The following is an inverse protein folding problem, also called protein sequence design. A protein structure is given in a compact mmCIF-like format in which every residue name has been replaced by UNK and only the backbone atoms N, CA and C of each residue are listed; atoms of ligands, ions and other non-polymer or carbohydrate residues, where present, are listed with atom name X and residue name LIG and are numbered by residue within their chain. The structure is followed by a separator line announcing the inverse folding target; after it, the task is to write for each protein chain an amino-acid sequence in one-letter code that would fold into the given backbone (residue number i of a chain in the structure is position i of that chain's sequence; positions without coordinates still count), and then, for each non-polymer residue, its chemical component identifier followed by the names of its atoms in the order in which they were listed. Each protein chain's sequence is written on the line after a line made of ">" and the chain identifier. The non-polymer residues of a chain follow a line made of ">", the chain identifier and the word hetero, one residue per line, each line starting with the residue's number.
data_IF_069988620437
#
_entry.id   IF_069988620437
#
_cell.length_a   1.000
_cell.length_b   1.000
_cell.length_c   1.000
_cell.angle_alpha   90.00
_cell.angle_beta   90.00
_cell.angle_gamma   90.00
#
_symmetry.space_group_name_H-M   'P 1'
#
loop_
_entity.id
_entity.type
_entity.pdbx_description
1 polymer ?
#
# COMPACT_ATOMS: atom_id res chain seq x y z
N UNK A 1 -15.15 9.74 -6.27
CA UNK A 1 -14.60 11.14 -6.22
C UNK A 1 -13.10 10.49 -6.00
N UNK A 2 -12.08 10.58 -6.64
CA UNK A 2 -11.01 10.46 -5.90
C UNK A 2 -10.00 11.46 -6.38
N UNK A 3 -8.38 11.73 -5.50
CA UNK A 3 -7.78 13.10 -5.49
C UNK A 3 -6.39 12.58 -5.21
N UNK A 4 -5.68 14.08 -5.35
CA UNK A 4 -3.83 13.98 -5.10
C UNK A 4 -3.98 13.47 -3.12
N UNK A 5 -2.99 13.64 -2.49
CA UNK A 5 -2.41 13.24 -1.10
C UNK A 5 -3.21 14.56 -0.43
N UNK A 6 -4.10 14.31 0.38
CA UNK A 6 -4.76 15.77 0.24
C UNK A 6 -4.15 15.54 2.01
N UNK A 7 -3.02 16.65 1.95
CA UNK A 7 -2.49 17.18 2.82
C UNK A 7 -2.67 18.07 3.82
N UNK A 8 -4.31 17.83 4.37
CA UNK A 8 -5.50 18.72 4.79
C UNK A 8 -4.98 18.49 6.58
N UNK A 9 -3.73 17.95 6.92
CA UNK A 9 -3.21 18.14 8.27
C UNK A 9 -3.05 19.38 8.45
N UNK A 10 -3.86 19.75 9.69
CA UNK A 10 -4.11 21.47 10.37
C UNK A 10 -2.93 21.78 10.86
N UNK A 11 -2.55 23.22 10.18
CA UNK A 11 -1.59 23.92 10.63
C UNK A 11 -0.24 23.71 9.12
N UNK A 12 -0.47 22.99 8.51
CA UNK A 12 1.51 22.14 8.14
C UNK A 12 0.67 21.47 6.48
N UNK A 13 -0.52 22.05 5.48
CA UNK A 13 -0.70 21.55 4.22
C UNK A 13 -0.52 22.64 3.72
N UNK A 14 -0.02 22.63 2.46
CA UNK A 14 -0.60 24.07 1.37
C UNK A 14 -1.51 24.62 1.71
N UNK A 15 -2.44 23.58 1.39
CA UNK A 15 -4.23 24.31 1.55
C UNK A 15 -4.03 25.82 2.84
N UNK A 16 -2.97 24.93 4.13
CA UNK A 16 -3.53 26.35 4.95
C UNK A 16 -2.64 27.08 5.09
N UNK A 17 -1.26 27.89 3.83
CA UNK A 17 -0.23 28.44 3.77
C UNK A 17 -0.34 29.49 2.47
N UNK A 18 -1.11 28.93 1.75
CA UNK A 18 -1.22 30.05 0.54
C UNK A 18 -2.63 31.42 0.78
N UNK A 19 -2.62 32.18 0.50
CA UNK A 19 -3.60 32.92 -0.07
C UNK A 19 -4.37 32.82 -1.54
N UNK A 20 -5.62 32.87 -1.56
CA UNK A 20 -6.54 32.71 -2.67
C UNK A 20 -6.35 33.12 -3.50
N UNK A 21 -4.93 34.46 -4.15
CA UNK A 21 -4.80 35.14 -5.01
C UNK A 21 -4.36 34.83 -6.70
N UNK A 22 -4.11 33.76 -6.64
CA UNK A 22 -3.46 32.97 -7.75
C UNK A 22 -4.36 32.46 -8.64
N UNK A 23 -4.40 33.30 -9.98
CA UNK A 23 -5.16 32.83 -10.55
C UNK A 23 -5.48 31.38 -11.17
N UNK A 24 -6.79 30.62 -11.46
CA UNK A 24 -6.66 29.11 -11.86
C UNK A 24 -6.29 28.60 -12.62
N UNK A 25 -5.53 29.40 -14.18
CA UNK A 25 -4.88 28.67 -14.80
C UNK A 25 -3.41 28.08 -14.83
N UNK A 26 -2.86 29.08 -13.53
CA UNK A 26 -1.35 29.41 -13.22
C UNK A 26 -1.40 28.49 -12.17
N UNK A 27 -2.45 28.20 -10.91
CA UNK A 27 -2.52 27.67 -10.30
C UNK A 27 -2.41 26.14 -11.04
N UNK A 28 -3.37 25.86 -11.18
CA UNK A 28 -3.64 23.89 -12.07
C UNK A 28 -2.40 23.80 -13.09
N UNK A 29 -1.33 25.20 -13.18
CA UNK A 29 -0.35 24.42 -13.85
C UNK A 29 0.91 24.22 -12.78
N UNK A 30 0.64 25.04 -12.01
CA UNK A 30 1.75 24.81 -10.80
C UNK A 30 1.28 23.74 -10.10
N UNK A 31 0.61 22.99 -9.87
CA UNK A 31 -0.36 21.61 -8.76
C UNK A 31 0.01 20.91 -10.19
N UNK A 32 -0.52 20.87 -11.26
CA UNK A 32 0.31 19.88 -12.27
C UNK A 32 1.64 19.52 -12.47
N UNK A 33 2.37 20.65 -12.77
CA UNK A 33 3.73 20.54 -12.35
C UNK A 33 4.90 19.92 -11.32
N UNK A 34 3.92 19.56 -9.84
CA UNK A 34 4.20 19.43 -8.39
C UNK A 34 4.64 20.62 -7.79
N UNK A 35 4.72 22.06 -8.34
CA UNK A 35 5.75 23.07 -8.09
C UNK A 35 4.72 24.17 -6.71
N UNK A 36 3.71 23.68 -6.31
CA UNK A 36 2.89 24.18 -5.36
C UNK A 36 3.73 23.60 -4.04
N UNK A 37 3.54 22.62 -3.86
CA UNK A 37 4.08 21.86 -2.47
C UNK A 37 4.65 20.46 -3.23
N UNK A 38 5.06 19.82 -4.04
CA UNK A 38 5.73 19.14 -4.35
C UNK A 38 4.63 17.87 -4.84
N UNK A 39 3.53 17.96 -4.80
CA UNK A 39 2.20 17.09 -4.99
C UNK A 39 1.60 17.40 -6.31
N UNK A 40 0.39 16.61 -6.59
CA UNK A 40 -0.43 17.26 -7.59
C UNK A 40 -1.65 16.69 -6.94
N UNK A 41 -2.23 17.36 -6.73
CA UNK A 41 -3.51 17.87 -5.87
C UNK A 41 -4.85 18.22 -6.96
N UNK A 42 -4.75 17.28 -7.93
CA UNK A 42 -5.92 17.40 -8.98
C UNK A 42 -6.94 16.22 -8.45
N UNK A 43 -7.96 16.50 -8.31
CA UNK A 43 -9.19 15.63 -7.52
C UNK A 43 -10.30 15.25 -9.24
N UNK A 44 -10.56 14.07 -9.35
CA UNK A 44 -11.59 13.56 -10.07
C UNK A 44 -13.26 13.24 -9.56
N UNK A 45 -14.22 14.05 -9.90
CA UNK A 45 -15.35 13.67 -9.91
C UNK A 45 -15.72 12.85 -10.91
N UNK A 46 -16.86 11.36 -10.79
CA UNK A 46 -17.27 10.82 -11.89
C UNK A 46 -18.70 10.61 -11.10
N UNK A 47 -19.40 10.81 -12.22
CA UNK A 47 -20.85 11.00 -11.90
C UNK A 47 -21.46 10.83 -13.61
N UNK A 48 -22.49 10.26 -13.36
CA UNK A 48 -23.72 10.09 -14.33
C UNK A 48 -22.41 9.92 -16.24
N UNK A 49 -21.71 9.14 -16.15
CA UNK A 49 -20.62 8.96 -17.32
C UNK A 49 -20.07 9.96 -17.50
N UNK A 50 -20.25 11.32 -16.64
CA UNK A 50 -19.16 12.33 -16.96
C UNK A 50 -17.88 12.32 -15.96
N UNK A 51 -16.81 12.99 -16.38
CA UNK A 51 -15.63 13.48 -15.31
C UNK A 51 -15.32 14.81 -15.55
N UNK A 52 -15.14 15.15 -14.07
CA UNK A 52 -14.95 16.89 -13.59
C UNK A 52 -13.71 16.38 -13.18
N UNK A 53 -12.58 17.42 -13.24
CA UNK A 53 -11.38 17.07 -12.67
C UNK A 53 -11.50 18.92 -11.82
N UNK A 54 -10.87 18.91 -11.07
CA UNK A 54 -10.38 20.44 -10.03
C UNK A 54 -9.75 20.14 -8.76
N UNK A 55 -8.77 21.36 -8.35
CA UNK A 55 -8.45 21.61 -7.57
C UNK A 55 -9.02 22.56 -6.01
N UNK A 56 -8.67 22.06 -4.87
CA UNK A 56 -9.33 22.48 -4.01
C UNK A 56 -8.80 24.25 -3.28
N UNK A 57 -9.40 24.78 -2.93
CA UNK A 57 -8.97 26.43 -2.08
C UNK A 57 -9.71 26.03 -0.85
N UNK A 58 -9.18 27.30 -0.25
CA UNK A 58 -9.60 27.78 1.29
C UNK A 58 -10.16 29.04 0.93
N UNK A 59 -11.19 29.86 1.49
CA UNK A 59 -11.39 31.06 1.74
C UNK A 59 -11.32 31.80 2.79
N UNK A 60 -11.57 32.96 2.68
CA UNK A 60 -10.93 33.63 4.23
C UNK A 60 -11.79 33.05 5.39
N UNK A 61 -12.46 32.51 5.33
CA UNK A 61 -13.58 31.83 6.56
C UNK A 61 -13.48 30.55 6.42
N UNK A 62 -12.32 30.19 5.91
CA UNK A 62 -11.35 29.17 6.27
C UNK A 62 -12.73 27.69 5.84
N UNK A 63 -13.32 28.32 4.73
CA UNK A 63 -14.09 27.08 4.30
C UNK A 63 -13.67 26.51 2.99
N UNK A 64 -13.39 25.47 2.60
CA UNK A 64 -12.87 24.51 1.42
C UNK A 64 -14.13 24.96 0.35
N UNK A 65 -13.11 24.73 -0.71
CA UNK A 65 -14.25 24.88 -1.83
C UNK A 65 -13.51 24.65 -3.24
N UNK A 66 -14.41 23.87 -4.34
CA UNK A 66 -13.63 23.39 -5.34
C UNK A 66 -13.93 24.02 -6.46
N UNK A 67 -12.83 24.04 -7.44
CA UNK A 67 -12.60 24.87 -8.81
C UNK A 67 -12.11 24.05 -9.90
N UNK A 68 -13.42 23.90 -10.38
CA UNK A 68 -13.08 22.71 -11.90
C UNK A 68 -12.24 23.47 -12.72
N UNK A 69 -11.32 22.36 -13.26
CA UNK A 69 -10.10 22.85 -14.45
C UNK A 69 -10.55 23.05 -15.65
N UNK A 70 -12.22 22.28 -16.11
CA UNK A 70 -12.33 22.59 -17.31
C UNK A 70 -13.91 23.58 -16.97
N UNK A 71 -14.36 24.37 -18.07
CA UNK A 71 -15.76 24.70 -18.69
C UNK A 71 -16.66 23.69 -18.49
N UNK A 72 -17.61 23.84 -16.72
CA UNK A 72 -18.08 23.17 -16.73
C UNK A 72 -19.34 23.48 -15.83
N UNK A 73 -20.63 22.94 -16.31
CA UNK A 73 -22.44 24.06 -15.18
C UNK A 73 -22.53 22.81 -14.12
N UNK A 74 -21.29 22.33 -13.40
CA UNK A 74 -21.47 21.38 -12.67
C UNK A 74 -21.07 22.06 -11.11
N UNK A 75 -22.02 21.67 -10.22
CA UNK A 75 -21.43 22.31 -8.79
C UNK A 75 -21.05 21.49 -8.08
N UNK A 76 -19.91 21.81 -7.33
CA UNK A 76 -18.86 20.55 -6.58
C UNK A 76 -19.17 21.64 -4.99
N UNK A 77 -19.70 20.57 -4.33
CA UNK A 77 -20.02 21.50 -2.90
C UNK A 77 -18.68 20.51 -1.95
N UNK A 78 -17.85 20.95 -1.07
CA UNK A 78 -17.14 20.22 -0.04
C UNK A 78 -17.92 20.35 0.99
N UNK A 79 -17.91 18.97 1.41
CA UNK A 79 -18.72 18.62 3.35
C UNK A 79 -17.17 18.50 3.87
N UNK A 80 -17.80 18.86 5.67
CA UNK A 80 -16.47 18.80 6.20
C UNK A 80 -16.04 20.18 6.86
N UNK A 81 -15.26 20.17 7.89
CA UNK A 81 -15.14 21.42 8.71
C UNK A 81 -13.96 22.02 7.92
N UNK A 82 -12.90 22.66 8.33
CA UNK A 82 -11.86 23.68 7.88
C UNK A 82 -10.81 22.78 7.91
N UNK A 83 -10.26 21.19 8.80
CA UNK A 83 -9.55 20.43 8.94
C UNK A 83 -9.70 19.19 8.46
N UNK A 84 -10.66 18.93 7.91
CA UNK A 84 -11.50 17.62 7.51
C UNK A 84 -12.44 17.58 6.56
N UNK A 85 -12.08 16.76 5.08
CA UNK A 85 -12.99 16.44 4.11
C UNK A 85 -13.56 15.47 4.50
N UNK A 86 -15.33 15.24 5.00
CA UNK A 86 -16.02 14.23 5.49
C UNK A 86 -16.61 13.65 3.99
N UNK A 87 -16.71 14.67 2.90
CA UNK A 87 -18.10 14.09 1.80
C UNK A 87 -17.88 14.98 0.80
N UNK A 88 -18.49 14.91 -0.52
CA UNK A 88 -18.67 15.94 -1.33
C UNK A 88 -19.96 15.61 -1.79
N UNK A 89 -20.33 16.42 -2.00
CA UNK A 89 -22.04 16.84 -3.24
C UNK A 89 -21.90 17.79 -4.40
N UNK A 90 -22.07 16.46 -5.16
CA UNK A 90 -22.09 17.24 -6.80
C UNK A 90 -23.40 17.54 -7.18
N UNK A 91 -23.60 18.82 -7.94
CA UNK A 91 -24.89 19.20 -8.35
C UNK A 91 -24.99 19.15 -10.18
N UNK A 92 -25.22 18.51 -10.80
CA UNK A 92 -25.28 18.66 -12.33
C UNK A 92 -26.19 19.17 -12.73
N UNK A 93 -26.32 19.52 -14.00
CA UNK A 93 -26.98 20.53 -15.13
C UNK A 93 -28.29 20.22 -15.15
N UNK A 94 -28.46 18.91 -14.72
CA UNK A 94 -30.17 18.51 -14.64
C UNK A 94 -30.87 19.18 -13.30
N UNK A 95 -30.27 19.34 -12.50
CA UNK A 95 -30.47 19.42 -10.66
C UNK A 95 -30.08 18.44 -10.16
N UNK A 96 -29.86 17.08 -10.62
CA UNK A 96 -29.50 15.76 -9.57
C UNK A 96 -27.99 15.80 -8.84
N UNK A 97 -28.52 15.29 -7.54
CA UNK A 97 -27.55 15.69 -6.65
C UNK A 97 -26.74 14.55 -6.33
N UNK A 98 -25.34 14.11 -6.36
CA UNK A 98 -24.43 13.03 -5.69
C UNK A 98 -23.21 13.38 -4.74
N UNK A 99 -23.76 12.24 -4.01
CA UNK A 99 -23.60 12.72 -2.62
C UNK A 99 -22.15 11.11 -2.23
N UNK A 100 -20.82 11.66 -2.18
CA UNK A 100 -19.77 10.70 -1.83
C UNK A 100 -19.36 10.98 -0.55
N UNK A 101 -20.05 9.81 0.49
CA UNK A 101 -19.51 10.13 1.84
C UNK A 101 -18.36 8.81 2.14
N UNK A 102 -18.71 8.13 1.61
CA UNK A 102 -18.03 6.22 2.10
C UNK A 102 -16.88 6.92 1.55
N UNK A 103 -15.99 6.17 2.76
CA UNK A 103 -14.04 6.74 2.81
C UNK A 103 -13.65 5.35 1.65
N UNK A 104 -12.26 5.62 1.26
CA UNK A 104 -11.26 4.59 1.09
C UNK A 104 -9.97 5.10 1.45
N UNK A 105 -9.31 4.08 2.12
CA UNK A 105 -8.14 5.04 2.89
C UNK A 105 -7.06 4.23 2.03
N UNK A 106 -5.91 5.07 1.71
CA UNK A 106 -4.37 4.88 1.61
C UNK A 106 -3.82 4.33 2.51
N UNK A 107 -3.06 3.35 3.09
CA UNK A 107 -2.53 3.26 4.99
C UNK A 107 -1.68 2.65 4.52
N UNK A 108 -0.15 2.95 5.58
CA UNK A 108 0.95 2.01 5.73
C UNK A 108 1.82 2.53 4.34
N UNK A 109 1.99 3.63 4.16
CA UNK A 109 2.03 4.18 3.14
C UNK A 109 3.99 4.22 3.16
N UNK A 110 4.42 3.96 2.36
CA UNK A 110 5.57 3.96 2.30
C UNK A 110 6.55 3.98 1.02
N UNK A 111 7.25 5.25 0.55
CA UNK A 111 7.56 5.40 -0.75
C UNK A 111 9.44 5.58 -0.13
N UNK A 112 10.60 4.95 -0.95
CA UNK A 112 11.71 5.00 -0.95
C UNK A 112 12.08 5.32 -2.64
N UNK A 113 12.95 6.48 -2.66
CA UNK A 113 13.62 6.67 -3.76
C UNK A 113 15.10 6.65 -2.93
N UNK A 114 15.97 5.99 -3.69
CA UNK A 114 17.48 6.00 -3.44
C UNK A 114 18.36 7.03 -3.81
N UNK A 115 17.60 7.97 -4.76
CA UNK A 115 18.95 9.05 -5.48
C UNK A 115 18.73 10.01 -4.89
N UNK A 116 17.31 10.46 -4.37
CA UNK A 116 16.97 11.55 -3.50
C UNK A 116 16.93 10.96 -2.00
N UNK A 117 16.64 12.31 -1.10
CA UNK A 117 16.67 12.24 0.28
C UNK A 117 14.74 12.16 0.33
N UNK A 118 14.13 11.86 -0.54
CA UNK A 118 12.43 11.85 -0.41
C UNK A 118 11.97 10.76 -0.20
N UNK A 119 12.26 9.99 1.14
CA UNK A 119 11.50 9.32 1.48
C UNK A 119 10.06 9.55 2.52
N UNK A 120 9.05 9.00 1.73
CA UNK A 120 7.55 9.03 2.33
C UNK A 120 7.27 8.29 3.20
N UNK A 121 6.89 8.56 4.56
CA UNK A 121 5.95 7.39 4.93
C UNK A 121 5.11 8.20 5.70
N UNK A 122 3.38 7.90 5.37
CA UNK A 122 2.27 8.04 6.08
C UNK A 122 1.72 7.21 6.68
N UNK A 123 0.98 7.12 8.25
CA UNK A 123 0.48 6.42 8.64
C UNK A 123 -0.95 6.19 7.74
N UNK A 124 -1.44 7.32 7.01
CA UNK A 124 -2.95 6.87 5.65
C UNK A 124 -3.08 8.17 5.41
N UNK A 125 -4.15 8.24 4.33
CA UNK A 125 -5.07 9.37 3.68
C UNK A 125 -6.24 8.87 3.07
N UNK A 126 -6.97 9.76 2.78
CA UNK A 126 -8.59 9.40 1.99
C UNK A 126 -7.91 9.59 0.81
N UNK A 127 -8.04 8.68 0.12
CA UNK A 127 -8.05 8.05 -1.22
C UNK A 127 -8.82 8.45 -2.48
N UNK A 128 -10.62 8.45 -1.67
CA UNK A 128 -11.21 8.67 -2.17
C UNK A 128 -12.64 8.15 -1.62
N UNK A 129 -13.60 9.03 -1.79
CA UNK A 129 -14.97 9.15 -1.64
C UNK A 129 -15.83 8.53 -2.52
N UNK A 130 -17.30 7.48 -2.08
CA UNK A 130 -17.64 6.70 -2.76
C UNK A 130 -19.16 7.21 -2.85
N UNK A 131 -19.91 6.78 -3.84
CA UNK A 131 -21.00 7.43 -4.13
C UNK A 131 -22.31 6.63 -2.39
N UNK A 132 -23.00 7.29 -2.00
CA UNK A 132 -24.00 7.46 -1.15
C UNK A 132 -24.87 7.14 -1.12
N UNK A 133 -25.30 8.54 -2.07
CA UNK A 133 -27.00 8.97 -2.48
C UNK A 133 -26.82 9.28 -4.22
N UNK A 134 -28.01 8.89 -4.45
CA UNK A 134 -28.22 9.76 -5.57
C UNK A 134 -29.83 10.28 -5.37
N UNK A 135 -29.82 11.89 -5.21
CA UNK A 135 -31.40 12.29 -5.41
C UNK A 135 -31.60 13.56 -6.46
N UNK A 136 -31.94 12.63 -7.45
CA UNK A 136 -32.86 12.84 -8.42
C UNK A 136 -33.84 14.25 -8.39
N UNK A 137 -33.46 15.58 -9.23
CA UNK A 137 -34.26 16.43 -8.87
C UNK A 137 -35.73 16.23 -8.85
N UNK A 138 -36.65 15.44 -9.59
CA UNK A 138 -37.73 14.62 -9.45
C UNK A 138 -38.22 13.83 -9.04
N UNK A 139 -37.17 12.95 -8.82
CA UNK A 139 -37.00 11.43 -8.31
C UNK A 139 -37.33 11.21 -6.80
N UNK A 140 -37.49 9.58 -6.53
CA UNK A 140 -37.56 9.50 -5.01
C UNK A 140 -35.89 9.04 -4.97
N UNK A 141 -35.30 9.23 -3.76
CA UNK A 141 -33.48 9.10 -3.57
C UNK A 141 -33.18 7.83 -4.20
N UNK A 142 -32.11 7.02 -4.24
CA UNK A 142 -31.81 5.83 -4.48
C UNK A 142 -30.06 5.95 -3.26
N UNK A 143 -30.29 5.34 -2.84
CA UNK A 143 -28.91 4.81 -1.61
C UNK A 143 -28.32 3.90 -2.03
N UNK A 144 -26.81 4.09 -1.20
CA UNK A 144 -25.87 3.19 -1.84
C UNK A 144 -25.46 2.80 0.01
N UNK A 145 -25.68 1.42 0.51
CA UNK A 145 -24.81 1.07 1.29
C UNK A 145 -23.84 0.21 1.46
N UNK A 146 -22.75 0.24 2.05
CA UNK A 146 -21.71 -0.38 2.36
C UNK A 146 -22.04 -1.31 3.67
N UNK A 147 -21.28 -2.59 3.32
CA UNK A 147 -21.08 -3.47 4.62
C UNK A 147 -20.00 -3.10 5.81
N UNK A 148 -19.41 -2.12 5.80
CA UNK A 148 -18.94 -1.40 7.00
C UNK A 148 -18.17 -0.30 6.25
N UNK A 149 -17.92 0.73 7.40
CA UNK A 149 -16.90 1.82 7.02
C UNK A 149 -15.61 1.58 7.78
N UNK A 150 -14.40 2.23 6.85
CA UNK A 150 -13.46 1.94 6.12
C UNK A 150 -12.53 2.17 7.82
N UNK A 151 -13.43 3.90 8.13
CA UNK A 151 -12.72 4.53 9.30
C UNK A 151 -13.31 3.71 11.09
N UNK A 152 -14.22 2.91 10.91
CA UNK A 152 -14.12 1.75 11.87
C UNK A 152 -12.86 1.28 12.09
N UNK A 153 -11.92 0.79 11.06
CA UNK A 153 -11.17 0.12 11.31
C UNK A 153 -9.99 -0.08 12.66
N UNK A 154 -10.12 0.70 13.30
CA UNK A 154 -9.15 1.45 14.35
C UNK A 154 -10.01 0.91 15.57
N UNK A 155 -11.01 0.38 16.10
CA UNK A 155 -11.88 0.10 16.38
C UNK A 155 -12.34 -1.46 16.60
N UNK A 156 -11.52 -2.24 16.53
CA UNK A 156 -11.28 -4.25 17.14
C UNK A 156 -12.79 -4.70 16.52
N UNK A 157 -13.52 -3.76 16.03
CA UNK A 157 -15.19 -4.28 16.10
C UNK A 157 -15.91 -4.54 14.71
N UNK A 158 -14.48 -4.51 13.69
CA UNK A 158 -14.84 -4.88 12.16
C UNK A 158 -14.42 -6.36 11.88
N UNK A 159 -15.71 -7.28 11.22
CA UNK A 159 -15.37 -8.55 10.42
C UNK A 159 -14.05 -8.42 9.17
N UNK A 160 -13.31 -8.70 9.39
CA UNK A 160 -12.20 -8.96 7.89
C UNK A 160 -12.87 -8.70 6.33
N UNK A 161 -14.09 -9.55 6.35
CA UNK A 161 -14.55 -9.71 5.26
C UNK A 161 -15.75 -8.72 5.15
N UNK A 162 -15.42 -7.34 5.84
CA UNK A 162 -16.70 -6.06 5.69
C UNK A 162 -15.95 -4.91 4.65
N UNK A 163 -14.44 -5.13 4.63
CA UNK A 163 -13.66 -3.73 3.94
C UNK A 163 -12.61 -4.90 2.84
N UNK A 164 -12.76 -4.54 1.71
CA UNK A 164 -11.75 -5.03 1.07
C UNK A 164 -10.15 -4.21 1.04
N UNK A 165 -9.27 -5.35 1.04
CA UNK A 165 -7.55 -4.70 1.83
C UNK A 165 -6.88 -5.11 0.52
N UNK A 166 -6.23 -4.01 -0.59
CA UNK A 166 -5.87 -4.34 -1.56
C UNK A 166 -4.30 -4.39 -0.90
N UNK A 167 -3.14 -5.09 -1.28
CA UNK A 167 -1.40 -4.75 -0.56
C UNK A 167 -1.25 -4.31 -1.95
N UNK A 168 -0.24 -3.12 -2.22
CA UNK A 168 0.67 -2.67 -3.04
C UNK A 168 2.17 -2.44 -2.87
N UNK A 169 3.09 -3.17 -3.35
CA UNK A 169 4.02 -3.50 -3.17
C UNK A 169 4.84 -3.76 -4.73
N UNK A 170 5.26 -2.19 -4.69
CA UNK A 170 6.71 -2.08 -6.07
C UNK A 170 7.80 -2.11 -6.05
N UNK A 171 8.67 -2.77 -5.77
CA UNK A 171 9.98 -2.67 -5.39
C UNK A 171 10.88 -2.43 -6.67
N UNK A 172 12.08 -1.69 -6.97
CA UNK A 172 12.55 -1.48 -7.99
C UNK A 172 14.53 -1.74 -7.24
N UNK A 173 15.15 -2.16 -7.73
CA UNK A 173 16.82 -1.83 -8.15
C UNK A 173 17.92 -1.10 -8.50
N UNK A 174 18.37 -0.44 -8.23
CA UNK A 174 19.31 0.47 -8.95
C UNK A 174 20.50 0.07 -8.28
N UNK A 175 21.53 0.10 -9.56
CA UNK A 175 23.02 0.26 -9.65
C UNK A 175 23.57 1.19 -9.95
N UNK A 176 24.51 2.03 -8.54
CA UNK A 176 25.30 3.20 -8.78
C UNK A 176 26.93 2.46 -9.51
N UNK A 177 27.42 3.43 -10.61
CA UNK A 177 28.73 3.46 -10.90
C UNK A 177 29.39 4.91 -10.62
N UNK A 178 30.34 5.06 -9.68
CA UNK A 178 30.67 6.28 -8.95
C UNK A 178 31.81 6.73 -9.76
N UNK A 179 32.55 5.68 -10.61
CA UNK A 179 34.10 6.38 -11.45
C UNK A 179 34.73 6.39 -10.47
N UNK A 180 35.00 7.02 -9.11
CA UNK A 180 36.11 6.82 -8.36
C UNK A 180 35.27 6.80 -7.00
N UNK A 181 36.08 5.85 -6.16
CA UNK A 181 36.12 4.99 -4.88
C UNK A 181 35.30 6.26 -4.09
N UNK A 182 33.74 6.37 -3.43
CA UNK A 182 32.97 6.61 -2.32
C UNK A 182 33.12 5.82 -1.33
N UNK A 183 34.08 7.11 -0.22
CA UNK A 183 33.44 6.34 1.40
C UNK A 183 31.79 6.48 1.70
N UNK A 184 32.04 5.18 1.96
CA UNK A 184 30.38 4.95 3.10
C UNK A 184 30.99 4.57 4.34
N UNK A 185 30.06 4.67 5.05
CA UNK A 185 29.93 3.51 6.54
C UNK A 185 28.29 2.86 6.04
N UNK A 186 28.45 2.13 5.94
CA UNK A 186 27.76 0.53 5.68
C UNK A 186 26.42 0.58 6.51
N UNK A 187 26.95 0.26 7.99
CA UNK A 187 26.42 -0.41 8.82
C UNK A 187 25.45 -1.50 8.68
N UNK A 188 26.26 -2.57 8.24
CA UNK A 188 25.84 -3.60 8.05
C UNK A 188 25.60 -4.54 9.45
N UNK A 189 24.72 -4.43 9.89
CA UNK A 189 24.84 -5.12 11.00
C UNK A 189 24.54 -6.95 10.57
N UNK A 190 23.82 -7.44 9.66
CA UNK A 190 24.08 -8.55 9.17
C UNK A 190 25.22 -9.66 9.55
N UNK A 191 26.68 -8.60 8.74
CA UNK A 191 27.99 -9.21 8.82
C UNK A 191 28.22 -9.97 11.06
N UNK A 192 27.91 -9.15 11.52
CA UNK A 192 27.58 -9.07 12.93
C UNK A 192 26.63 -9.74 13.66
N UNK A 193 25.99 -9.92 13.36
CA UNK A 193 24.01 -10.49 14.02
C UNK A 193 24.61 -11.98 15.00
N UNK A 194 25.17 -12.94 14.32
CA UNK A 194 25.18 -14.19 14.71
C UNK A 194 26.03 -14.22 15.84
N UNK A 195 27.17 -13.71 15.55
CA UNK A 195 28.06 -13.23 17.20
C UNK A 195 27.68 -12.44 18.02
N UNK A 196 27.13 -11.43 17.51
CA UNK A 196 26.24 -10.57 18.82
C UNK A 196 25.48 -11.22 19.37
N UNK A 197 24.59 -12.12 18.79
CA UNK A 197 23.51 -13.07 19.44
C UNK A 197 24.02 -14.38 20.10
N UNK A 198 24.65 -14.94 19.56
CA UNK A 198 25.86 -15.72 21.17
C UNK A 198 26.29 -14.83 21.86
N UNK A 199 26.77 -13.98 22.09
CA UNK A 199 27.37 -13.48 23.67
C UNK A 199 26.16 -13.07 24.12
N UNK A 200 24.96 -12.63 23.11
CA UNK A 200 23.62 -12.20 24.39
C UNK A 200 23.36 -13.79 25.03
N UNK A 201 22.85 -14.54 23.89
CA UNK A 201 22.67 -15.71 24.93
C UNK A 201 23.08 -16.40 25.93
N UNK A 202 24.62 -16.45 25.72
CA UNK A 202 25.29 -16.05 26.60
C UNK A 202 26.05 -15.83 27.90
N UNK A 203 25.38 -14.66 27.65
CA UNK A 203 25.22 -13.55 28.93
C UNK A 203 24.18 -13.82 29.80
N UNK A 204 23.07 -13.91 28.58
CA UNK A 204 21.43 -14.18 29.39
C UNK A 204 21.40 -15.68 30.23
N UNK A 205 22.54 -16.84 29.85
CA UNK A 205 22.70 -17.95 30.54
C UNK A 205 23.36 -17.71 31.83
N UNK A 206 24.22 -17.16 32.14
CA UNK A 206 24.90 -16.65 33.45
C UNK A 206 24.45 -15.75 34.03
N UNK A 207 23.43 -14.42 33.80
CA UNK A 207 22.53 -13.48 34.41
C UNK A 207 21.40 -14.60 34.70
N UNK A 208 20.88 -15.55 34.55
CA UNK A 208 20.06 -16.14 35.17
C UNK A 208 20.46 -16.96 36.11
N UNK A 209 21.64 -17.31 35.87
CA UNK A 209 22.56 -18.30 37.20
C UNK A 209 23.26 -17.32 38.44
N UNK A 210 23.06 -15.85 38.33
CA UNK A 210 23.21 -14.87 39.35
C UNK A 210 21.87 -14.25 39.28
N UNK A 211 20.49 -14.51 38.99
CA UNK A 211 19.48 -13.97 39.57
C UNK A 211 19.50 -12.55 38.93
N UNK A 212 19.64 -12.30 37.91
CA UNK A 212 19.58 -10.70 37.05
C UNK A 212 19.67 -10.95 36.02
N UNK A 213 18.38 -11.79 35.39
CA UNK A 213 18.13 -11.57 34.09
C UNK A 213 16.89 -10.75 33.96
N UNK A 214 15.96 -10.75 35.09
CA UNK A 214 15.00 -9.33 34.87
C UNK A 214 15.65 -8.39 34.66
N UNK A 215 16.99 -7.78 35.37
CA UNK A 215 17.16 -6.68 35.04
C UNK A 215 17.94 -6.25 33.41
N UNK A 216 17.88 -7.58 32.46
CA UNK A 216 18.54 -7.28 31.05
C UNK A 216 17.18 -6.65 30.58
N UNK A 217 16.12 -6.85 31.01
CA UNK A 217 14.91 -5.90 30.17
C UNK A 217 15.21 -4.91 29.34
N UNK A 218 15.30 -3.64 29.61
CA UNK A 218 15.92 -2.52 29.46
C UNK A 218 16.83 -2.34 28.20
N UNK A 219 17.88 -3.43 28.58
CA UNK A 219 18.90 -3.69 27.51
C UNK A 219 18.22 -4.49 26.18
N UNK A 220 17.25 -5.47 26.17
CA UNK A 220 16.49 -6.16 25.35
C UNK A 220 15.66 -4.95 24.57
N UNK A 221 14.97 -4.12 25.16
CA UNK A 221 14.40 -3.57 24.50
C UNK A 221 15.31 -2.32 23.21
N UNK A 222 16.81 -1.89 24.04
CA UNK A 222 17.38 -1.37 23.16
C UNK A 222 18.59 -2.45 22.21
N UNK A 223 18.17 -3.47 22.21
CA UNK A 223 18.39 -4.42 21.54
C UNK A 223 17.55 -3.99 20.31
N UNK A 224 16.36 -4.21 20.48
CA UNK A 224 14.87 -4.49 19.63
C UNK A 224 14.91 -2.87 18.75
N UNK A 225 15.24 -2.22 19.54
CA UNK A 225 15.55 -1.31 18.92
C UNK A 225 16.57 -0.64 18.11
N UNK A 226 17.89 -1.58 18.07
CA UNK A 226 18.92 -1.13 17.24
C UNK A 226 18.07 -2.12 15.68
N UNK A 227 17.75 -3.46 15.99
CA UNK A 227 17.72 -3.75 14.81
C UNK A 227 16.59 -3.64 13.79
N UNK A 228 15.94 -2.66 14.51
CA UNK A 228 14.88 -1.68 13.52
C UNK A 228 15.37 -1.12 12.86
N UNK A 229 16.28 -0.36 13.55
CA UNK A 229 17.15 0.76 12.60
C UNK A 229 18.01 0.38 11.50
N UNK A 230 18.69 -0.56 12.23
CA UNK A 230 20.06 -1.08 11.19
C UNK A 230 18.91 -1.83 9.59
N UNK A 231 17.70 -2.15 9.74
CA UNK A 231 17.47 -3.10 8.22
C UNK A 231 17.10 -2.26 7.24
N UNK A 232 17.28 -0.36 8.00
CA UNK A 232 16.81 0.88 6.90
C UNK A 232 18.14 0.65 6.25
N UNK A 233 19.55 0.06 6.75
CA UNK A 233 20.78 0.34 5.92
C UNK A 233 20.47 -0.21 4.23
N UNK A 234 19.69 -1.90 4.57
CA UNK A 234 19.74 -2.85 3.69
C UNK A 234 18.79 -2.94 3.00
N UNK A 235 17.59 -2.89 3.60
CA UNK A 235 16.42 -3.06 2.65
C UNK A 235 15.48 -1.67 3.52
N UNK A 236 15.81 -0.85 3.12
CA UNK A 236 14.17 0.40 3.30
C UNK A 236 12.99 0.69 3.15
N UNK A 237 12.38 -0.61 2.41
CA UNK A 237 11.47 -0.32 1.74
C UNK A 237 10.67 -1.87 2.83
N UNK A 238 11.32 -2.28 3.73
CA UNK A 238 11.03 -3.07 4.80
C UNK A 238 11.32 -2.39 6.62
N UNK A 239 11.20 -1.06 5.99
CA UNK A 239 12.01 -0.85 7.77
C UNK A 239 10.38 0.53 7.86
N UNK A 240 10.03 0.35 9.31
CA UNK A 240 9.19 0.75 9.94
C UNK A 240 9.74 2.59 10.53
N UNK A 241 10.69 2.58 10.06
CA UNK A 241 11.81 4.11 10.19
C UNK A 241 11.82 4.69 9.15
N UNK A 242 11.64 4.68 7.89
CA UNK A 242 12.15 5.27 6.65
C UNK A 242 12.17 6.33 5.98
N UNK A 243 11.55 7.35 6.80
CA UNK A 243 11.29 9.28 7.13
C UNK A 243 12.98 9.26 7.35
N UNK A 244 13.47 8.21 8.08
CA UNK A 244 15.39 8.57 8.46
C UNK A 244 16.58 8.42 7.43
N UNK A 245 15.70 7.77 6.15
CA UNK A 245 16.31 7.02 5.33
C UNK A 245 16.88 8.00 3.98
N UNK A 246 17.91 8.73 4.48
CA UNK A 246 18.03 10.27 3.78
C UNK A 246 19.42 9.45 3.48
N UNK A 247 19.19 9.59 1.69
CA UNK A 247 20.22 8.79 0.62
C UNK A 247 20.47 10.27 -0.36
N UNK A 248 21.61 9.75 -1.29
CA UNK A 248 21.99 10.95 -1.78
C UNK A 248 22.79 9.98 -3.08
N UNK A 249 22.27 9.66 -4.04
CA UNK A 249 22.56 8.85 -4.72
C UNK A 249 23.17 7.03 -4.62
N UNK A 250 22.42 6.85 -3.68
CA UNK A 250 22.78 5.16 -3.09
C UNK A 250 23.06 4.99 -2.01
N UNK A 251 23.84 6.08 -1.45
CA UNK A 251 24.60 6.78 -0.45
C UNK A 251 23.74 7.44 0.93
N UNK A 252 23.87 6.77 2.38
CA UNK A 252 23.39 6.94 3.48
C UNK A 252 24.30 8.56 3.78
N UNK A 253 23.04 9.98 3.60
CA UNK A 253 23.89 11.03 3.73
C UNK A 253 23.17 11.19 5.93
N UNK A 254 22.67 10.43 6.18
CA UNK A 254 21.84 11.08 7.75
C UNK A 254 22.40 9.50 8.51
N UNK A 255 23.06 9.37 9.15
CA UNK A 255 23.46 8.30 9.94
C UNK A 255 23.41 8.85 11.52
N UNK A 256 22.87 9.96 12.06
CA UNK A 256 23.22 10.21 13.36
C UNK A 256 22.33 9.45 14.00
N UNK A 257 21.00 9.13 13.82
CA UNK A 257 19.84 8.46 14.13
C UNK A 257 20.48 6.89 14.47
N UNK A 258 20.94 6.46 13.68
CA UNK A 258 21.79 5.04 13.65
C UNK A 258 22.72 5.14 14.90
N UNK A 259 23.88 6.13 14.24
CA UNK A 259 24.81 6.48 15.64
C UNK A 259 24.23 6.41 17.52
N UNK A 260 23.17 7.27 17.11
CA UNK A 260 22.55 7.75 18.53
C UNK A 260 22.01 6.16 18.87
N UNK A 261 21.16 5.66 18.26
CA UNK A 261 20.27 4.10 18.98
C UNK A 261 21.57 3.16 19.30
N UNK A 262 23.19 3.27 18.25
CA UNK A 262 23.81 2.01 19.08
C UNK A 262 24.56 2.53 19.91
N UNK A 263 25.02 3.90 20.05
CA UNK A 263 25.47 4.26 21.23
C UNK A 263 24.96 3.76 22.66
N UNK A 264 23.75 4.65 22.44
CA UNK A 264 22.69 3.96 23.38
C UNK A 264 22.70 2.27 23.70
N UNK A 265 22.60 1.44 23.14
CA UNK A 265 23.03 0.19 22.47
C UNK A 265 24.15 -0.31 23.63
N UNK A 266 25.45 0.52 23.24
CA UNK A 266 26.33 0.05 23.49
C UNK A 266 26.83 0.36 25.19
N UNK A 267 26.24 1.59 25.28
CA UNK A 267 26.49 2.50 26.88
C UNK A 267 25.81 1.28 27.90
N UNK A 268 24.34 0.80 27.40
CA UNK A 268 23.93 -0.06 28.02
C UNK A 268 24.06 -1.27 28.14
N UNK A 269 24.61 -1.75 27.44
CA UNK A 269 25.47 -3.09 27.14
C UNK A 269 27.07 -3.44 28.53
N UNK A 270 27.36 -2.26 28.05
CA UNK A 270 28.73 -1.78 28.95
C UNK A 270 28.52 -1.50 30.60
N UNK A 271 27.32 -0.45 30.57
CA UNK A 271 26.71 -0.30 31.75
C UNK A 271 26.44 -1.47 32.65
N UNK A 272 25.88 -1.88 32.27
CA UNK A 272 25.46 -3.89 32.20
C UNK A 272 26.66 -4.96 32.79
N UNK A 273 27.17 -5.12 31.91
CA UNK A 273 28.73 -5.39 32.05
C UNK A 273 29.29 -4.44 33.56
N UNK A 274 29.48 -3.40 33.78
CA UNK A 274 30.34 -2.90 34.63
C UNK A 274 29.66 -3.28 36.17
N UNK A 275 28.12 -3.23 36.03
CA UNK A 275 27.33 -3.50 37.10
C UNK A 275 27.49 -5.37 37.60
N UNK A 276 27.46 -5.98 36.69
CA UNK A 276 27.46 -7.14 37.18
C UNK A 276 28.93 -7.56 37.43
N UNK A 277 30.21 -7.27 37.17
CA UNK A 277 31.29 -6.80 37.43
C UNK A 277 31.78 -6.35 39.37
N UNK A 278 30.94 -5.57 39.29
CA UNK A 278 30.48 -5.12 40.59
C UNK A 278 29.98 -5.84 41.98
N UNK A 279 28.76 -6.32 41.74
CA UNK A 279 28.26 -7.52 41.96
C UNK A 279 29.35 -8.41 42.39
N UNK A 280 30.14 -9.26 41.46
CA UNK A 280 30.99 -9.88 41.54
C UNK A 280 30.51 -11.76 41.23
N UNK A 281 31.46 -12.43 40.99
CA UNK A 281 31.61 -14.01 41.25
C UNK A 281 31.22 -14.14 39.88
N UNK A 282 31.53 -15.46 39.17
CA UNK A 282 32.20 -15.82 38.36
C UNK A 282 31.27 -15.78 37.42
N UNK A 283 29.74 -15.79 38.04
CA UNK A 283 28.70 -16.24 36.88
C UNK A 283 28.49 -14.78 36.55
N UNK A 284 28.61 -13.66 37.28
CA UNK A 284 28.26 -12.38 36.91
C UNK A 284 29.79 -11.71 36.15
N UNK A 285 30.74 -12.24 36.32
CA UNK A 285 31.83 -11.58 35.94
C UNK A 285 31.84 -12.17 34.30
N UNK A 286 31.22 -13.66 33.83
CA UNK A 286 31.33 -13.91 32.86
C UNK A 286 30.31 -13.48 32.33
N UNK A 287 28.77 -13.34 33.03
CA UNK A 287 27.88 -12.52 31.98
C UNK A 287 27.89 -10.69 31.67
N UNK A 288 29.20 -10.28 32.45
CA UNK A 288 30.01 -9.26 31.81
C UNK A 288 30.76 -9.10 30.84
N UNK A 289 31.41 -10.03 30.94
CA UNK A 289 32.55 -10.13 30.17
C UNK A 289 32.24 -10.30 28.31
N UNK A 290 31.21 -11.55 28.13
CA UNK A 290 29.90 -11.35 27.21
C UNK A 290 29.06 -9.87 26.46
N UNK A 291 28.61 -9.48 27.51
CA UNK A 291 27.75 -7.95 27.39
C UNK A 291 29.01 -6.93 26.98
N UNK A 292 30.51 -7.27 27.50
CA UNK A 292 31.56 -5.82 26.85
C UNK A 292 31.76 -6.74 24.96
N UNK A 293 31.86 -8.31 25.05
CA UNK A 293 31.76 -8.69 23.46
C UNK A 293 30.65 -8.48 22.77
N UNK A 294 29.53 -8.35 23.30
CA UNK A 294 28.44 -7.76 22.40
C UNK A 294 28.25 -6.32 22.30
N UNK A 295 28.79 -5.51 23.03
CA UNK A 295 28.92 -3.93 23.01
C UNK A 295 30.18 -3.71 21.72
N UNK A 296 31.23 -4.70 21.95
CA UNK A 296 32.18 -4.19 20.79
C UNK A 296 31.80 -4.81 19.31
N UNK A 297 30.69 -5.67 18.89
CA UNK A 297 30.56 -6.13 17.79
C UNK A 297 29.35 -4.65 17.41
N UNK A 298 28.60 -3.81 18.15
CA UNK A 298 27.90 -3.17 17.83
C UNK A 298 28.69 -1.60 17.61
N UNK A 299 30.05 -1.60 18.13
CA UNK A 299 31.00 -0.37 17.96
C UNK A 299 31.88 -0.92 16.64
N UNK A 300 32.28 -2.19 16.56
CA UNK A 300 32.74 -2.88 15.23
C UNK A 300 31.82 -2.10 13.94
N UNK A 301 30.60 -2.38 13.79
CA UNK A 301 29.18 -2.08 13.23
C UNK A 301 29.69 -0.78 13.18
N UNK A 302 29.57 0.25 13.62
CA UNK A 302 29.57 1.47 13.81
C UNK A 302 30.98 2.23 13.38
N UNK A 303 31.76 1.65 13.12
CA UNK A 303 32.97 1.94 13.22
C UNK A 303 33.56 1.78 11.81
N UNK A 304 32.96 0.88 10.83
CA UNK A 304 33.18 0.13 9.38
C UNK A 304 33.17 1.54 8.80
N UNK A 305 34.18 1.10 7.83
CA UNK A 305 33.83 1.97 6.69
C UNK A 305 34.63 1.58 5.44
N UNK A 306 33.48 1.41 4.55
CA UNK A 306 33.84 1.11 3.17
C UNK A 306 34.18 2.10 1.93
N UNK A 307 35.11 1.71 0.83
CA UNK A 307 35.14 2.49 -0.42
C UNK A 307 34.82 1.64 -1.60
N UNK A 308 33.56 2.01 -2.16
CA UNK A 308 32.64 1.73 -3.19
C UNK A 308 32.85 2.02 -4.65
N UNK A 309 33.40 1.45 -5.89
CA UNK A 309 33.02 2.18 -6.87
C UNK A 309 31.49 1.40 -7.63
N UNK A 310 31.08 0.47 -6.97
CA UNK A 310 29.35 0.35 -7.30
C UNK A 310 28.53 0.15 -6.40
N UNK A 311 27.48 0.42 -5.78
CA UNK A 311 26.58 -0.08 -5.17
C UNK A 311 25.35 -0.47 -5.83
N UNK A 312 24.59 -1.40 -5.54
CA UNK A 312 22.97 -1.77 -5.23
C UNK A 312 22.22 -1.49 -3.87
N UNK A 313 21.35 -0.99 -4.46
CA UNK A 313 20.00 -0.68 -3.68
C UNK A 313 18.68 -0.73 -4.21
N UNK A 314 17.94 -1.13 -3.05
CA UNK A 314 16.41 -1.42 -3.45
C UNK A 314 15.62 -0.29 -2.74
N UNK A 315 14.96 0.09 -3.98
CA UNK A 315 13.61 1.39 -3.69
C UNK A 315 12.69 0.91 -3.95
N UNK A 316 11.64 1.65 -3.63
CA UNK A 316 10.26 1.47 -4.57
C UNK A 316 9.12 2.16 -3.22
N UNK A 317 7.87 1.51 -3.98
CA UNK A 317 6.38 1.69 -2.73
C UNK A 317 5.90 0.51 -2.24
N UNK A 318 5.21 0.63 -1.02
CA UNK A 318 4.26 -0.19 -0.09
C UNK A 318 2.88 0.61 0.26
N UNK A 319 2.04 0.09 0.54
CA UNK A 319 1.09 1.06 0.57
C UNK A 319 -0.32 -0.04 0.69
N UNK A 320 -0.91 -0.01 1.59
CA UNK A 320 -2.44 -1.18 1.26
C UNK A 320 -3.74 0.23 0.88
N UNK A 321 -4.58 -0.26 -0.04
CA UNK A 321 -5.84 0.49 0.07
C UNK A 321 -7.06 -0.67 0.57
N UNK A 322 -7.95 0.24 1.47
CA UNK A 322 -8.84 0.05 2.21
C UNK A 322 -10.05 0.21 1.58
N UNK A 323 -10.55 -0.50 0.93
CA UNK A 323 -11.82 -0.14 0.12
C UNK A 323 -13.20 -0.88 0.57
N UNK A 324 -14.59 0.17 0.58
CA UNK A 324 -15.46 -0.09 1.55
C UNK A 324 -16.18 -0.92 0.30
N UNK A 325 -16.52 -2.06 0.79
CA UNK A 325 -17.45 -3.39 -0.10
C UNK A 325 -19.15 -2.65 -0.01
N UNK A 326 -19.69 -2.53 -1.13
CA UNK A 326 -21.14 -2.46 -1.60
C UNK A 326 -21.86 -3.06 -1.14
N UNK A 327 -23.03 -2.93 0.14
CA UNK A 327 -24.03 -4.27 0.31
C UNK A 327 -24.68 -4.39 -0.55
N UNK A 328 -25.34 -3.19 -0.51
CA UNK A 328 -26.85 -2.79 -1.66
C UNK A 328 -26.87 -1.54 -2.24
N UNK A 329 -27.98 -1.82 -3.01
CA UNK A 329 -27.85 -0.32 -3.92
C UNK A 329 -30.01 -0.29 -3.53
N UNK A 330 -30.58 0.53 -2.79
CA UNK A 330 -31.87 0.53 -2.61
C UNK A 330 -32.31 1.97 -3.30
N UNK A 331 -33.43 1.20 -4.32
CA UNK A 331 -34.21 1.93 -5.22
C UNK A 331 -35.79 2.13 -4.96
N UNK A 332 -36.52 3.42 -5.03
CA UNK A 332 -37.94 3.56 -4.80
C UNK A 332 -38.55 2.07 -4.56
N UNK A 333 -38.42 1.09 -5.97
CA UNK A 333 -39.05 -0.25 -6.53
C UNK A 333 -38.27 -1.46 -5.65
N UNK A 334 -37.04 -1.52 -5.85
CA UNK A 334 -36.24 -2.64 -5.99
C UNK A 334 -34.83 -2.48 -5.02
N UNK A 335 -34.51 -3.57 -5.09
CA UNK A 335 -33.34 -3.37 -4.18
C UNK A 335 -32.59 -4.36 -4.59
N UNK A 336 -31.25 -3.68 -5.40
CA UNK A 336 -29.97 -4.67 -5.70
C UNK A 336 -28.89 -4.78 -4.34
N UNK A 337 -28.59 -6.63 -4.49
CA UNK A 337 -27.79 -6.59 -3.21
C UNK A 337 -26.77 -7.17 -3.96
N UNK A 338 -25.29 -7.19 -3.19
CA UNK A 338 -24.20 -7.57 -3.66
C UNK A 338 -23.62 -8.59 -2.46
N UNK A 339 -22.86 -9.79 -2.81
CA UNK A 339 -22.04 -10.67 -2.35
C UNK A 339 -21.18 -11.23 -2.78
N UNK A 340 -20.01 -11.29 -2.08
CA UNK A 340 -18.61 -11.35 -2.13
C UNK A 340 -18.41 -12.79 -1.51
N UNK A 341 -16.91 -13.40 -1.98
CA UNK A 341 -16.33 -14.46 -1.36
C UNK A 341 -15.35 -13.83 -0.71
N UNK A 342 -15.60 -14.92 0.83
CA UNK A 342 -14.84 -14.23 1.75
C UNK A 342 -12.95 -14.46 1.94
N UNK A 343 -12.67 -15.32 1.16
CA UNK A 343 -11.19 -15.19 1.01
C UNK A 343 -10.58 -14.27 0.03
N UNK A 344 -11.34 -13.72 -0.62
CA UNK A 344 -10.30 -12.51 -1.47
C UNK A 344 -11.21 -11.18 -1.73
N UNK A 345 -12.90 -10.92 -1.01
CA UNK A 345 -13.41 -9.75 -1.57
C UNK A 345 -13.96 -10.12 -3.35
N UNK A 346 -13.72 -10.94 -3.76
CA UNK A 346 -14.32 -10.43 -5.27
C UNK A 346 -15.92 -10.37 -5.10
N UNK A 347 -16.43 -10.53 -6.02
CA UNK A 347 -17.89 -10.24 -6.39
C UNK A 347 -18.62 -11.68 -6.55
N UNK A 348 -19.19 -12.18 -5.63
CA UNK A 348 -19.36 -13.58 -5.77
C UNK A 348 -21.16 -13.54 -6.51
N UNK A 349 -21.71 -12.50 -6.12
CA UNK A 349 -23.51 -12.69 -6.73
C UNK A 349 -24.21 -11.10 -6.26
N UNK A 350 -24.65 -11.21 -7.89
CA UNK A 350 -25.67 -9.65 -7.61
C UNK A 350 -27.05 -10.30 -7.51
N UNK A 351 -27.97 -9.94 -6.69
CA UNK A 351 -28.98 -10.17 -6.59
C UNK A 351 -30.29 -8.72 -6.34
N UNK A 352 -31.59 -9.28 -7.54
CA UNK A 352 -32.34 -8.06 -7.50
C UNK A 352 -33.41 -9.10 -6.90
N UNK A 353 -34.27 -8.04 -6.01
CA UNK A 353 -35.09 -7.61 -5.02
C UNK A 353 -36.45 -6.87 -5.23
N UNK A 354 -37.33 -7.55 -5.03
CA UNK A 354 -38.33 -6.33 -4.72
C UNK A 354 -38.76 -5.78 -3.29
N UNK A 355 -39.23 -4.68 -3.02
CA UNK A 355 -39.61 -3.72 -1.73
C UNK A 355 -39.57 -5.01 -0.57
N UNK A 356 -40.56 -5.93 -0.84
CA UNK A 356 -40.54 -7.11 -0.02
C UNK A 356 -40.02 -8.04 0.38
N UNK A 357 -38.58 -7.63 -0.01
CA UNK A 357 -37.43 -8.64 0.10
C UNK A 357 -37.93 -10.20 -0.65
N UNK A 358 -38.52 -10.38 -1.42
CA UNK A 358 -38.59 -11.17 -2.34
C UNK A 358 -37.39 -11.35 -3.80
N UNK A 359 -37.34 -12.47 -4.40
CA UNK A 359 -36.34 -12.29 -5.17
C UNK A 359 -36.89 -12.34 -6.23
N UNK A 360 -36.41 -11.52 -7.42
CA UNK A 360 -36.61 -10.85 -8.78
C UNK A 360 -35.57 -11.93 -9.48
N UNK A 361 -34.76 -11.92 -9.45
CA UNK A 361 -33.64 -12.63 -9.86
C UNK A 361 -32.22 -12.61 -9.47
N UNK A 362 -31.21 -13.28 -10.12
CA UNK A 362 -29.53 -13.06 -9.59
C UNK A 362 -28.87 -13.64 -10.81
N UNK A 363 -26.95 -13.06 -10.67
CA UNK A 363 -26.23 -13.48 -11.41
C UNK A 363 -25.23 -13.51 -10.13
N UNK A 364 -24.72 -14.95 -10.34
CA UNK A 364 -23.52 -15.94 -9.53
C UNK A 364 -22.54 -15.76 -10.68
N UNK A 365 -21.38 -15.25 -10.03
CA UNK A 365 -19.23 -16.01 -10.20
C UNK A 365 -19.76 -17.22 -9.48
N UNK A 366 -18.74 -17.96 -10.42
CA UNK A 366 -18.34 -18.63 -10.08
C UNK A 366 -16.62 -18.77 -10.74
N UNK A 367 -15.55 -19.20 -9.64
CA UNK A 367 -14.19 -19.26 -9.62
C UNK A 367 -14.04 -17.88 -8.51
N UNK A 368 -12.83 -17.78 -7.72
CA UNK A 368 -12.53 -17.25 -6.92
C UNK A 368 -11.77 -15.70 -6.98
N UNK A 369 -10.26 -16.31 -7.43
CA UNK A 369 -9.51 -15.06 -8.03
C UNK A 369 -9.81 -14.70 -9.51
N UNK A 370 -9.77 -15.81 -10.78
CA UNK A 370 -10.30 -15.93 -11.71
C UNK A 370 -12.01 -16.55 -11.77
N UNK A 371 -12.82 -15.59 -12.50
CA UNK A 371 -14.08 -16.05 -13.28
C UNK A 371 -14.09 -17.08 -13.89
N UNK A 372 -14.77 -18.16 -13.75
CA UNK A 372 -14.71 -19.26 -14.16
C UNK A 372 -16.43 -19.83 -14.81
N UNK A 373 -17.35 -18.66 -14.21
CA UNK A 373 -18.05 -18.48 -15.17
C UNK A 373 -18.89 -17.46 -14.16
N UNK A 374 -20.08 -17.69 -14.66
CA UNK A 374 -21.76 -16.82 -14.76
C UNK A 374 -23.01 -17.28 -14.58
N UNK A 375 -23.54 -17.67 -13.57
CA UNK A 375 -25.23 -18.03 -13.47
C UNK A 375 -26.07 -17.09 -13.39
N UNK A 376 -26.86 -16.85 -14.69
CA UNK A 376 -28.38 -16.63 -14.33
C UNK A 376 -29.21 -17.34 -13.59
N UNK A 377 -29.54 -17.02 -12.78
CA UNK A 377 -30.91 -17.32 -11.82
C UNK A 377 -32.46 -16.24 -11.96
N UNK A 378 -33.33 -17.75 -11.77
CA UNK A 378 -34.89 -16.55 -11.63
C UNK A 378 -34.94 -16.75 -10.41
N UNK A 379 -36.53 -16.42 -10.25
CA UNK A 379 -37.01 -15.59 -8.79
C UNK A 379 -36.84 -17.00 -8.18
N UNK A 380 -36.44 -18.03 -8.27
CA UNK A 380 -36.82 -19.40 -7.52
C UNK A 380 -35.17 -19.88 -7.55
N UNK A 381 -34.25 -19.44 -7.67
CA UNK A 381 -33.02 -19.42 -7.79
C UNK A 381 -32.13 -20.10 -8.79
N UNK A 382 -33.45 -20.85 -9.70
CA UNK A 382 -32.82 -21.64 -10.91
C UNK A 382 -32.29 -21.51 -11.85
N UNK A 383 -30.98 -21.73 -11.69
CA UNK A 383 -30.14 -21.46 -13.71
C UNK A 383 -31.17 -21.41 -14.58
N UNK A 384 -31.21 -19.93 -15.43
CA UNK A 384 -31.62 -19.91 -16.40
C UNK A 384 -30.70 -19.97 -17.49
N UNK A 385 -29.87 -19.58 -17.97
CA UNK A 385 -29.20 -19.43 -18.38
C UNK A 385 -27.54 -19.33 -17.90
N UNK A 386 -26.20 -19.24 -18.13
CA UNK A 386 -24.54 -18.84 -18.22
C UNK A 386 -24.01 -19.03 -18.77
N UNK A 387 -22.60 -18.63 -18.74
CA UNK A 387 -21.08 -18.00 -19.41
C UNK A 387 -20.20 -18.42 -19.04
N UNK A 388 -19.32 -19.35 -19.42
CA UNK A 388 -18.33 -19.83 -19.32
C UNK A 388 -17.10 -19.40 -19.31
N UNK A 389 -16.18 -18.94 -18.63
CA UNK A 389 -14.77 -18.62 -19.32
C UNK A 389 -13.62 -19.42 -18.81
N UNK A 390 -13.20 -19.75 -20.03
CA UNK A 390 -12.03 -21.01 -20.05
C UNK A 390 -10.76 -20.18 -19.95
N UNK A 391 -10.06 -20.29 -18.65
CA UNK A 391 -8.88 -19.73 -19.02
C UNK A 391 -7.38 -21.19 -19.71
N UNK A 392 -6.19 -20.14 -20.30
CA UNK A 392 -4.70 -20.96 -19.95
C UNK A 392 -4.47 -21.27 -18.94
N UNK A 393 -4.02 -22.68 -18.79
CA UNK A 393 -3.14 -23.36 -17.82
C UNK A 393 -2.26 -23.90 -18.36
N UNK A 394 -1.29 -24.24 -17.02
CA UNK A 394 -0.19 -25.02 -17.59
C UNK A 394 -0.04 -26.58 -18.19
N UNK A 395 -1.47 -26.86 -18.05
CA UNK A 395 -1.53 -28.39 -19.25
C UNK A 395 -1.77 -28.07 -20.16
N UNK A 396 -1.88 -26.58 -20.71
CA UNK A 396 -2.22 -26.28 -22.23
C UNK A 396 -0.57 -26.28 -22.11
N UNK A 397 0.30 -26.49 -21.53
CA UNK A 397 1.51 -26.46 -22.25
C UNK A 397 2.37 -27.43 -22.02
N UNK A 398 2.59 -28.64 -22.34
CA UNK A 398 2.90 -30.15 -22.32
C UNK A 398 4.54 -29.98 -22.33
N UNK A 399 5.05 -28.91 -22.75
CA UNK A 399 6.92 -28.56 -23.23
C UNK A 399 7.54 -28.14 -22.04
N UNK A 400 6.57 -27.61 -21.06
CA UNK A 400 6.94 -26.51 -20.27
C UNK A 400 8.47 -27.03 -19.19
N UNK A 401 9.40 -26.36 -19.68
CA UNK A 401 10.48 -26.28 -18.45
C UNK A 401 10.72 -25.17 -18.34
N UNK A 402 10.09 -24.58 -16.68
CA UNK A 402 10.08 -23.16 -16.19
C UNK A 402 11.37 -22.97 -15.61
N UNK A 403 12.22 -21.93 -16.15
CA UNK A 403 13.65 -21.44 -15.86
C UNK A 403 13.27 -20.24 -15.02
N UNK A 404 12.69 -19.73 -15.58
CA UNK A 404 12.65 -18.08 -14.94
C UNK A 404 11.77 -17.28 -15.31
N UNK A 405 11.33 -15.94 -15.01
CA UNK A 405 10.75 -15.08 -14.97
C UNK A 405 11.46 -13.94 -15.64
N UNK A 406 10.71 -13.33 -16.90
CA UNK A 406 11.03 -12.16 -17.53
C UNK A 406 11.09 -10.91 -16.12
N UNK A 407 11.76 -9.71 -16.77
CA UNK A 407 11.35 -8.67 -16.10
C UNK A 407 10.04 -7.97 -15.72
N UNK A 408 9.21 -8.59 -16.41
CA UNK A 408 7.36 -8.17 -16.21
C UNK A 408 6.90 -9.54 -15.49
N UNK A 409 7.67 -10.50 -14.91
CA UNK A 409 7.07 -11.35 -14.67
C UNK A 409 6.63 -12.66 -14.83
N UNK A 410 6.30 -12.44 -16.64
CA UNK A 410 5.94 -13.51 -17.33
C UNK A 410 6.81 -14.91 -17.38
N UNK A 411 6.14 -15.67 -17.43
CA UNK A 411 7.37 -17.00 -16.96
C UNK A 411 7.97 -17.02 -18.43
N UNK A 412 9.18 -17.88 -18.64
CA UNK A 412 9.87 -18.15 -19.24
C UNK A 412 10.24 -19.56 -19.47
N UNK A 413 10.63 -20.21 -20.91
CA UNK A 413 11.87 -21.02 -20.66
C UNK A 413 13.08 -21.17 -21.88
N UNK A 414 13.86 -21.69 -21.29
CA UNK A 414 15.21 -21.71 -21.90
C UNK A 414 14.90 -23.89 -23.11
N UNK A 415 15.02 -23.11 -24.19
CA UNK A 415 15.06 -24.92 -24.68
C UNK A 415 16.90 -25.24 -25.02
N UNK A 416 16.95 -26.49 -25.22
CA UNK A 416 18.30 -26.99 -25.37
C UNK A 416 19.28 -26.90 -26.95
N UNK A 417 18.63 -25.63 -27.50
CA UNK A 417 19.49 -25.71 -28.57
C UNK A 417 19.73 -23.81 -28.37
N UNK A 418 19.92 -23.13 -27.70
CA UNK A 418 20.10 -21.98 -27.01
C UNK A 418 19.24 -20.64 -28.64
N UNK A 419 17.92 -21.16 -29.09
CA UNK A 419 17.38 -20.76 -29.95
C UNK A 419 16.15 -20.43 -29.26
N UNK A 420 15.95 -18.91 -28.20
CA UNK A 420 14.65 -18.66 -27.76
C UNK A 420 13.36 -18.71 -28.82
N UNK A 421 12.88 -19.85 -29.48
CA UNK A 421 11.31 -19.71 -29.95
C UNK A 421 10.41 -19.27 -29.83
N UNK A 422 9.89 -19.81 -28.24
CA UNK A 422 8.69 -20.24 -27.67
C UNK A 422 8.22 -18.97 -26.67
N UNK A 423 8.76 -17.95 -26.68
CA UNK A 423 7.99 -17.06 -25.68
C UNK A 423 6.50 -16.48 -26.12
N UNK A 424 5.89 -17.63 -27.41
CA UNK A 424 4.40 -17.22 -28.01
C UNK A 424 3.40 -17.84 -26.84
N UNK A 425 3.93 -18.71 -26.00
CA UNK A 425 3.21 -19.54 -26.04
C UNK A 425 2.75 -19.20 -24.45
N UNK A 426 3.89 -19.19 -23.82
CA UNK A 426 3.85 -18.72 -22.13
C UNK A 426 3.19 -17.67 -21.74
N UNK A 427 3.43 -16.51 -22.52
CA UNK A 427 2.58 -15.22 -22.25
C UNK A 427 1.06 -15.32 -21.83
N UNK A 428 0.47 -16.51 -22.63
CA UNK A 428 -0.89 -16.81 -22.28
C UNK A 428 -1.01 -17.37 -20.85
N UNK A 429 -0.56 -17.36 -20.16
CA UNK A 429 -0.46 -18.66 -18.96
C UNK A 429 -1.85 -17.72 -18.11
N UNK A 430 -2.93 -18.38 -17.78
CA UNK A 430 -3.50 -17.50 -16.79
C UNK A 430 -4.16 -16.88 -17.76
N UNK A 431 -4.62 -16.32 -19.03
CA UNK A 431 -5.01 -15.48 -19.78
C UNK A 431 -6.21 -16.22 -20.41
N UNK A 432 -7.47 -15.73 -20.74
CA UNK A 432 -8.48 -15.94 -21.50
C UNK A 432 -8.19 -16.74 -22.64
N UNK A 433 -8.65 -17.94 -22.57
CA UNK A 433 -8.98 -18.70 -23.59
C UNK A 433 -9.95 -18.52 -24.54
N UNK A 434 -11.27 -18.85 -24.22
CA UNK A 434 -12.92 -18.74 -24.79
C UNK A 434 -13.19 -18.16 -23.76
N UNK A 435 -14.89 -17.88 -24.11
CA UNK A 435 -15.75 -18.20 -23.70
C UNK A 435 -16.94 -18.77 -24.33
N UNK A 436 -17.82 -19.70 -23.32
CA UNK A 436 -18.75 -20.30 -23.94
C UNK A 436 -20.14 -19.71 -23.51
N UNK A 437 -21.00 -19.73 -24.26
CA UNK A 437 -22.49 -18.87 -24.19
C UNK A 437 -23.42 -20.49 -24.13
N UNK A 438 -24.41 -19.71 -23.33
CA UNK A 438 -25.42 -20.26 -22.98
C UNK A 438 -25.70 -21.17 -24.64
N UNK A 439 -26.10 -20.68 -25.59
CA UNK A 439 -26.27 -21.91 -26.47
C UNK A 439 -25.61 -22.61 -26.69
N UNK A 440 -24.50 -22.87 -26.58
CA UNK A 440 -23.11 -23.48 -26.78
C UNK A 440 -22.36 -22.63 -27.90
N UNK A 441 -22.33 -21.36 -27.84
CA UNK A 441 -21.76 -21.08 -28.71
C UNK A 441 -20.31 -20.74 -28.46
N UNK A 442 -19.16 -20.50 -29.04
CA UNK A 442 -17.99 -20.45 -28.90
C UNK A 442 -17.50 -19.25 -28.64
N UNK A 443 -16.74 -18.46 -28.06
CA UNK A 443 -16.02 -16.96 -28.94
C UNK A 443 -14.24 -17.19 -28.38
N UNK A 444 -13.31 -17.61 -29.36
CA UNK A 444 -12.53 -17.91 -28.88
C UNK A 444 -11.05 -16.67 -29.06
N UNK A 445 -10.49 -16.45 -27.90
CA UNK A 445 -9.65 -15.15 -27.62
C UNK A 445 -8.15 -15.01 -28.32
N UNK A 446 -7.44 -14.89 -29.39
CA UNK A 446 -6.71 -14.89 -29.80
C UNK A 446 -5.93 -13.71 -29.60
N UNK A 447 -4.32 -14.26 -28.95
CA UNK A 447 -3.31 -13.22 -28.76
C UNK A 447 -2.49 -12.82 -29.73
N UNK A 448 -2.41 -11.89 -30.00
CA UNK A 448 -0.91 -11.29 -31.34
C UNK A 448 0.00 -10.42 -30.32
N UNK A 449 1.20 -10.57 -31.31
CA UNK A 449 2.51 -9.60 -30.33
C UNK A 449 2.07 -8.45 -31.19
N UNK A 450 2.59 -7.63 -30.17
CA UNK A 450 2.51 -6.13 -30.86
C UNK A 450 4.17 -6.51 -31.29
N UNK A 451 4.51 -6.14 -32.44
CA UNK A 451 5.09 -5.79 -33.10
C UNK A 451 5.67 -4.82 -33.21
N UNK A 452 6.95 -4.39 -32.14
CA UNK A 452 7.53 -3.20 -31.85
C UNK A 452 9.01 -2.98 -31.53
#
# INVERSE_FOLDING_TARGET
>A
MRGGFADEKSGYGYLWTENAVTPLEQDARTVGLRKRDGESDIFTVVFNGKKVDFIIRMNEKRQIYALPLGQTDVRIECEGTSTEITGWTITDNNGDRYIYRQREICADVEYVDVSTSNAISDSGYTSAWHLTRILPYNGAPIDFCYKGDVMDLDFGNLSLDSIHTMKIYDSYKMIYHYGQSVKEQPFDFDQYKSRFYSAIEVAQNYLNMCSLLLDFKNVDSKIKDFERYSRINIQPLQSEYIKTNNRIVGVLSNISKMNGVSKELGESLRGFAAYCKRIGGFNADMAGSYLEEAADYIYACLSEVKYVKTKEIWGGKSYKVHSPLLNRIVFPEYIVKFAYFSSSSSLSAISLYNRNMELISSVSSTGGALARGLAFCDKNGKKTSGIEFNYYEKSDFPVWKETGVDLWGYPYAEDEDEECTDYEIYATLNSLKNIVLSDGGKIEVKYERNYG
#
